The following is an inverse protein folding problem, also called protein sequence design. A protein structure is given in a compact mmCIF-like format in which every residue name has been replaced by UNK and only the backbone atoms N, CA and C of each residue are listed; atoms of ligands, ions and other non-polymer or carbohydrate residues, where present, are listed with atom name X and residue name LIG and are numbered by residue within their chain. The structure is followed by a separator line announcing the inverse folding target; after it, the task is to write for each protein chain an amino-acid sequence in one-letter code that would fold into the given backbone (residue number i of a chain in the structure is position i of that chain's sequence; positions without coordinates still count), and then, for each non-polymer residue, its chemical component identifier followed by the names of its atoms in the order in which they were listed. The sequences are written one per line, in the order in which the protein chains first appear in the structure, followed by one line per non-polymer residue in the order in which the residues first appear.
data_IF_036945906262
#
_entry.id   IF_036945906262
#
_cell.length_a   1.000
_cell.length_b   1.000
_cell.length_c   1.000
_cell.angle_alpha   90.00
_cell.angle_beta   90.00
_cell.angle_gamma   90.00
#
_symmetry.space_group_name_H-M   'P 1'
#
loop_
_entity.id
_entity.type
_entity.pdbx_description
1 polymer ?
#
# COMPACT_ATOMS: atom_id res chain seq x y z
N UNK A 1 44.08 -10.48 -0.89
CA UNK A 1 43.09 -10.54 -0.08
C UNK A 1 42.55 -9.42 0.98
N UNK A 2 41.43 -8.87 1.12
CA UNK A 2 40.67 -8.26 2.18
C UNK A 2 40.95 -9.29 3.22
N UNK A 3 41.17 -9.17 4.57
CA UNK A 3 41.42 -10.10 5.62
C UNK A 3 39.73 -10.00 6.21
N UNK A 4 39.69 -11.49 6.23
CA UNK A 4 38.82 -11.99 7.11
C UNK A 4 38.28 -11.10 8.41
N UNK A 5 39.14 -10.01 8.80
CA UNK A 5 38.32 -9.37 10.18
C UNK A 5 38.16 -8.12 9.54
N UNK A 6 38.41 -7.59 8.58
CA UNK A 6 37.37 -6.60 7.63
C UNK A 6 36.34 -7.00 7.51
N UNK A 7 35.98 -7.88 6.68
CA UNK A 7 34.71 -8.60 6.58
C UNK A 7 34.03 -8.66 7.60
N UNK A 8 34.31 -9.00 8.78
CA UNK A 8 33.57 -9.21 10.17
C UNK A 8 33.23 -7.74 10.74
N UNK A 9 34.40 -6.91 10.56
CA UNK A 9 34.01 -5.69 10.70
C UNK A 9 32.97 -5.07 10.11
N UNK A 10 32.65 -4.79 8.97
CA UNK A 10 31.44 -4.57 8.06
C UNK A 10 30.54 -5.27 8.34
N UNK A 11 30.21 -6.43 8.33
CA UNK A 11 29.01 -7.15 8.82
C UNK A 11 28.88 -6.63 9.93
N UNK A 12 29.43 -6.49 10.98
CA UNK A 12 29.32 -5.84 12.15
C UNK A 12 28.52 -5.05 12.32
N UNK A 13 28.93 -3.79 11.32
CA UNK A 13 28.15 -2.46 11.17
C UNK A 13 27.30 -2.75 10.06
N UNK A 14 27.06 -3.56 9.96
CA UNK A 14 25.61 -4.11 8.72
C UNK A 14 25.75 -3.59 7.52
N UNK A 15 27.17 -3.38 7.26
CA UNK A 15 27.18 -3.22 5.52
C UNK A 15 27.49 -4.80 4.70
N UNK A 16 26.01 -5.22 5.29
CA UNK A 16 25.88 -6.45 4.51
C UNK A 16 25.93 -6.13 2.59
N UNK A 17 25.84 -5.44 2.26
CA UNK A 17 25.75 -5.08 0.59
C UNK A 17 27.55 -5.11 0.04
N UNK A 18 27.93 -3.97 0.98
CA UNK A 18 29.74 -3.60 0.60
C UNK A 18 30.21 -5.37 1.08
N UNK A 19 30.13 -5.99 2.19
CA UNK A 19 30.70 -7.38 1.87
C UNK A 19 30.39 -8.06 0.82
N UNK A 20 29.05 -8.05 0.40
CA UNK A 20 28.87 -8.90 -1.29
C UNK A 20 29.45 -8.48 -2.38
N UNK A 21 29.60 -7.08 -2.44
CA UNK A 21 30.17 -6.29 -3.42
C UNK A 21 31.87 -6.85 -3.32
N UNK A 22 32.64 -6.83 -1.88
CA UNK A 22 33.96 -7.47 -2.29
C UNK A 22 34.76 -8.47 -2.69
N UNK A 23 33.03 -9.75 -2.12
CA UNK A 23 33.38 -11.08 -2.20
C UNK A 23 33.44 -10.92 -3.78
N UNK A 24 32.04 -10.29 -4.45
CA UNK A 24 32.53 -10.32 -5.80
C UNK A 24 33.61 -9.88 -6.82
N UNK A 25 33.49 -8.62 -6.52
CA UNK A 25 34.46 -8.44 -6.50
C UNK A 25 36.10 -8.96 -6.46
N UNK A 26 36.49 -9.80 -5.44
CA UNK A 26 37.74 -10.76 -5.71
C UNK A 26 37.98 -11.96 -5.98
N UNK A 27 36.43 -12.10 -6.60
CA UNK A 27 36.52 -12.99 -8.03
C UNK A 27 36.36 -12.79 -9.12
N UNK A 28 36.17 -11.32 -9.29
CA UNK A 28 35.83 -10.96 -10.53
C UNK A 28 37.35 -10.23 -11.34
N UNK A 29 37.65 -10.93 -13.03
CA UNK A 29 38.72 -10.04 -13.51
C UNK A 29 38.86 -9.04 -13.93
N UNK A 30 37.41 -8.12 -14.15
CA UNK A 30 36.90 -6.60 -14.53
C UNK A 30 37.34 -6.12 -13.55
N UNK A 31 36.63 -6.36 -12.36
CA UNK A 31 37.14 -5.78 -11.28
C UNK A 31 38.39 -5.35 -10.96
N UNK A 32 39.49 -6.04 -10.95
CA UNK A 32 40.93 -6.42 -11.15
C UNK A 32 41.50 -5.09 -11.71
N UNK A 33 41.14 -4.52 -12.90
CA UNK A 33 41.35 -3.59 -13.19
C UNK A 33 40.85 -2.06 -13.60
N UNK A 34 39.78 -2.03 -12.28
CA UNK A 34 39.77 -0.80 -11.67
C UNK A 34 40.51 -0.12 -11.20
N UNK A 35 40.46 1.22 -10.49
CA UNK A 35 41.28 1.92 -9.72
C UNK A 35 40.40 1.69 -8.80
N UNK A 36 41.18 2.23 -7.68
CA UNK A 36 40.25 2.12 -6.26
C UNK A 36 39.34 2.90 -5.99
N UNK A 37 39.29 4.04 -6.18
CA UNK A 37 37.71 5.12 -6.28
C UNK A 37 36.38 4.60 -6.96
N UNK A 38 36.98 3.90 -8.09
CA UNK A 38 35.68 2.89 -9.24
C UNK A 38 35.28 1.65 -8.44
N UNK A 39 35.98 1.16 -7.78
CA UNK A 39 35.76 -0.06 -6.79
C UNK A 39 35.15 0.03 -5.35
N UNK A 40 35.63 1.41 -4.95
CA UNK A 40 35.37 2.10 -3.88
C UNK A 40 33.67 2.13 -4.14
N UNK A 41 33.29 2.99 -4.90
CA UNK A 41 32.19 3.92 -5.72
C UNK A 41 31.19 2.44 -5.97
N UNK A 42 31.72 1.35 -6.91
CA UNK A 42 30.61 0.49 -6.83
C UNK A 42 30.43 -0.35 -5.34
N UNK A 43 31.41 -0.38 -4.32
CA UNK A 43 30.71 -0.93 -2.88
C UNK A 43 29.48 -0.40 -2.56
N UNK A 44 29.73 0.87 -2.32
CA UNK A 44 28.83 1.94 -1.59
C UNK A 44 27.44 1.74 -2.74
N UNK A 45 27.86 1.62 -4.02
CA UNK A 45 26.38 1.40 -4.56
C UNK A 45 25.48 0.08 -4.25
N UNK A 46 26.68 -0.43 -3.96
CA UNK A 46 25.82 -1.84 -3.59
C UNK A 46 25.27 -2.10 -2.40
N UNK A 47 25.71 -1.58 -1.43
CA UNK A 47 25.43 -1.19 -0.21
C UNK A 47 23.72 -0.67 -0.04
N UNK A 48 23.49 1.14 -0.89
CA UNK A 48 22.75 1.24 -1.59
C UNK A 48 21.35 0.50 -1.51
N UNK A 49 22.11 -0.13 -3.19
CA UNK A 49 20.74 -0.96 -3.28
C UNK A 49 20.11 -2.05 -2.74
N UNK A 50 21.22 -2.69 -1.43
CA UNK A 50 20.92 -3.56 -0.51
C UNK A 50 19.90 -2.81 -0.05
N UNK A 51 20.10 -2.19 1.16
CA UNK A 51 19.35 -1.24 2.55
C UNK A 51 18.26 -1.09 1.14
N UNK A 52 17.81 -0.71 0.01
CA UNK A 52 16.53 -0.25 -0.31
C UNK A 52 15.80 -1.34 -0.39
N UNK A 53 16.24 -2.41 -1.21
CA UNK A 53 15.87 -3.80 -1.36
C UNK A 53 15.38 -4.40 0.11
N UNK A 54 15.47 -4.07 1.04
CA UNK A 54 15.72 -4.66 2.07
C UNK A 54 14.29 -3.91 3.15
N UNK A 55 14.60 -2.85 2.74
CA UNK A 55 13.60 -1.52 2.96
C UNK A 55 11.93 -2.46 2.34
N UNK A 56 12.24 -2.19 0.68
CA UNK A 56 11.09 -2.18 -0.37
C UNK A 56 10.36 -3.48 0.65
N UNK A 57 11.37 -4.64 0.62
CA UNK A 57 10.46 -6.17 1.36
C UNK A 57 10.19 -6.12 2.61
N UNK A 58 10.70 -5.26 3.83
CA UNK A 58 10.26 -5.37 4.73
C UNK A 58 8.41 -4.55 4.54
N UNK A 59 8.46 -3.40 3.78
CA UNK A 59 7.35 -2.40 3.95
C UNK A 59 6.12 -3.12 3.21
N UNK A 60 6.53 -4.04 1.66
CA UNK A 60 5.87 -5.35 0.96
C UNK A 60 4.98 -5.97 1.99
N UNK A 61 5.95 -7.28 3.25
CA UNK A 61 5.62 -7.73 4.29
C UNK A 61 4.40 -7.37 4.78
N UNK A 62 5.04 -6.06 5.39
CA UNK A 62 3.82 -5.25 6.35
C UNK A 62 2.69 -4.68 5.94
N UNK A 63 2.54 -4.41 4.66
CA UNK A 63 1.65 -4.52 4.00
C UNK A 63 0.54 -5.06 4.11
N UNK A 64 0.68 -6.80 4.16
CA UNK A 64 -0.42 -7.74 3.91
C UNK A 64 -1.56 -7.45 2.84
N UNK A 65 -0.92 -7.33 1.96
CA UNK A 65 -1.63 -7.48 0.65
C UNK A 65 -2.39 -8.93 0.42
N UNK A 66 -3.48 -8.57 0.35
CA UNK A 66 -4.81 -9.75 -0.26
C UNK A 66 -4.02 -10.69 -1.27
N UNK A 67 -3.75 -9.63 -2.33
CA UNK A 67 -3.36 -10.62 -3.36
C UNK A 67 -1.66 -9.29 -3.63
N UNK A 68 -0.74 -10.53 -2.69
CA UNK A 68 0.45 -10.09 -2.99
C UNK A 68 1.22 -9.88 -4.39
N UNK A 69 1.06 -10.38 -5.14
CA UNK A 69 1.48 -10.46 -6.75
C UNK A 69 0.69 -9.41 -7.68
N UNK A 70 0.01 -8.97 -6.78
CA UNK A 70 -0.69 -7.51 -8.16
C UNK A 70 0.02 -6.56 -8.29
N UNK A 71 0.55 -6.08 -9.52
CA UNK A 71 1.24 -4.98 -10.35
C UNK A 71 0.78 -4.28 -11.09
N UNK A 72 0.77 -2.91 -11.28
CA UNK A 72 0.31 -1.93 -11.68
C UNK A 72 0.71 -2.47 -13.65
N UNK A 73 2.15 -3.05 -13.68
CA UNK A 73 2.68 -3.35 -14.84
C UNK A 73 1.20 -4.54 -15.63
N UNK A 74 0.76 -4.98 -14.65
CA UNK A 74 -0.23 -6.36 -15.03
C UNK A 74 -1.59 -6.35 -15.22
N UNK A 75 -1.93 -4.77 -15.25
CA UNK A 75 -3.55 -4.60 -15.57
C UNK A 75 -3.49 -5.00 -16.76
N UNK A 76 -4.67 -5.70 -16.91
CA UNK A 76 -5.45 -6.05 -18.17
C UNK A 76 -6.59 -4.98 -18.64
N UNK A 77 -5.52 -4.07 -19.49
CA UNK A 77 -6.43 -3.36 -20.53
C UNK A 77 -7.24 -3.33 -21.39
N UNK A 78 -7.68 -4.82 -21.85
CA UNK A 78 -8.54 -5.30 -22.91
C UNK A 78 -10.22 -5.34 -22.07
N UNK A 79 -9.83 -5.57 -20.69
CA UNK A 79 -10.95 -5.60 -20.12
C UNK A 79 -11.90 -4.43 -20.26
N UNK A 80 -13.02 -4.57 -21.01
CA UNK A 80 -13.72 -3.18 -20.83
C UNK A 80 -14.59 -2.82 -18.83
N UNK A 81 -13.58 -2.33 -18.16
CA UNK A 81 -13.84 -1.99 -16.82
C UNK A 81 -14.24 -0.28 -16.64
N UNK A 82 -13.76 0.45 -18.08
CA UNK A 82 -14.12 2.27 -17.55
C UNK A 82 -12.89 2.48 -16.82
N UNK A 83 -11.76 1.96 -16.99
CA UNK A 83 -10.33 2.22 -16.48
C UNK A 83 -9.49 2.97 -17.22
N UNK A 84 -9.05 4.03 -16.85
CA UNK A 84 -8.21 5.47 -17.46
C UNK A 84 -7.08 4.76 -17.09
N UNK A 85 -6.04 5.02 -18.34
CA UNK A 85 -4.73 4.59 -18.30
C UNK A 85 -4.07 6.09 -17.41
N UNK A 86 -4.42 7.41 -17.95
CA UNK A 86 -3.78 8.02 -17.46
C UNK A 86 -3.86 8.68 -16.03
N UNK A 87 -5.31 8.40 -15.72
CA UNK A 87 -5.38 8.25 -14.43
C UNK A 87 -4.91 7.20 -13.52
N UNK A 88 -4.72 5.91 -13.71
CA UNK A 88 -3.62 4.89 -13.16
C UNK A 88 -2.05 5.30 -12.98
N UNK A 89 -1.69 5.73 -14.17
CA UNK A 89 -0.46 6.35 -14.21
C UNK A 89 0.03 7.13 -13.26
N UNK A 90 -1.05 8.30 -13.28
CA UNK A 90 -1.02 9.84 -12.18
C UNK A 90 -0.67 9.02 -10.68
N UNK A 91 -2.22 7.96 -10.55
CA UNK A 91 -1.74 7.37 -9.45
C UNK A 91 -0.75 6.53 -8.68
N UNK A 92 0.02 5.57 -10.23
CA UNK A 92 1.28 5.33 -9.55
C UNK A 92 2.25 5.87 -9.24
N UNK A 93 2.23 7.20 -9.92
CA UNK A 93 3.36 8.16 -9.50
C UNK A 93 3.30 8.45 -7.98
N UNK A 94 2.41 8.13 -7.25
CA UNK A 94 2.38 8.28 -5.89
C UNK A 94 2.29 9.75 -5.36
N UNK A 95 1.94 11.30 -6.41
CA UNK A 95 1.71 12.21 -5.76
C UNK A 95 0.58 12.22 -4.40
N UNK A 96 -0.12 11.79 -5.13
CA UNK A 96 -1.97 12.04 -4.28
C UNK A 96 -1.31 11.27 -3.16
N UNK A 97 -0.70 10.44 -2.44
CA UNK A 97 0.00 10.18 -0.92
C UNK A 97 0.75 10.96 -0.56
N UNK A 98 1.83 12.16 -1.57
CA UNK A 98 2.27 12.99 -0.73
C UNK A 98 1.60 14.28 -0.20
N UNK A 99 0.39 14.11 -1.04
CA UNK A 99 -0.74 15.31 -0.76
C UNK A 99 -1.74 14.96 0.75
N UNK A 100 -1.59 13.61 1.05
CA UNK A 100 -2.98 12.97 1.75
C UNK A 100 -4.19 12.93 1.29
N UNK A 101 -4.31 12.69 -0.48
CA UNK A 101 -5.36 12.64 -0.79
C UNK A 101 -6.27 11.11 -0.74
N UNK A 102 -7.42 10.85 -0.85
CA UNK A 102 -7.96 9.77 -0.54
C UNK A 102 -7.98 9.23 -2.33
N UNK A 103 -8.29 7.44 -2.53
CA UNK A 103 -8.80 6.84 -3.13
C UNK A 103 -9.77 6.30 -3.15
N UNK A 104 -11.02 6.15 -3.76
CA UNK A 104 -12.07 5.50 -3.99
C UNK A 104 -12.40 4.45 -4.84
N UNK A 105 -12.07 3.45 -5.02
CA UNK A 105 -12.90 2.19 -6.26
C UNK A 105 -14.15 1.64 -5.90
N UNK A 106 -15.05 1.70 -6.31
CA UNK A 106 -15.97 1.28 -6.19
C UNK A 106 -16.74 0.27 -7.57
N UNK A 107 -17.58 -0.51 -7.88
CA UNK A 107 -17.91 -1.18 -8.59
C UNK A 107 -18.75 -2.57 -8.08
N UNK A 108 -19.11 -3.25 -8.97
CA UNK A 108 -19.66 -4.66 -8.96
C UNK A 108 -18.61 -5.93 -8.47
N UNK A 109 -19.43 -7.01 -7.91
CA UNK A 109 -18.25 -7.97 -7.35
C UNK A 109 -17.80 -8.23 -8.32
N UNK A 110 -16.71 -8.69 -8.58
CA UNK A 110 -15.41 -9.42 -9.64
C UNK A 110 -14.89 -8.66 -10.19
N UNK A 111 -15.91 -7.54 -10.88
CA UNK A 111 -14.66 -6.50 -11.25
C UNK A 111 -13.47 -5.93 -11.20
N UNK A 112 -12.90 -5.91 -10.13
CA UNK A 112 -11.56 -6.83 -9.86
C UNK A 112 -10.70 -5.19 -9.32
N UNK A 113 -12.38 -4.41 -8.21
CA UNK A 113 -11.51 -3.86 -7.46
C UNK A 113 -10.52 -3.42 -6.46
N UNK A 114 -10.49 -5.18 -5.57
CA UNK A 114 -9.46 -5.25 -4.25
C UNK A 114 -7.93 -5.39 -5.22
N UNK A 115 -8.06 -6.54 -6.62
CA UNK A 115 -6.74 -6.53 -7.40
C UNK A 115 -6.17 -5.33 -7.17
N UNK A 116 -6.71 -4.30 -7.93
CA UNK A 116 -6.63 -2.99 -8.34
C UNK A 116 -6.07 -2.12 -7.24
N UNK A 117 -6.52 -2.43 -6.03
CA UNK A 117 -6.27 -1.59 -4.82
C UNK A 117 -5.14 -2.20 -4.40
N UNK A 118 -4.71 -3.38 -4.34
CA UNK A 118 -3.81 -3.97 -4.42
C UNK A 118 -2.18 -3.77 -5.04
N UNK A 119 -2.43 -3.60 -6.17
CA UNK A 119 -1.48 -3.14 -7.49
C UNK A 119 -1.27 -1.92 -6.81
N UNK A 120 -2.06 -0.85 -6.69
CA UNK A 120 -1.52 0.41 -5.86
C UNK A 120 -1.33 0.52 -4.75
N UNK A 121 -1.34 -0.31 -3.78
CA UNK A 121 -0.44 -0.35 -2.55
C UNK A 121 0.44 -0.67 -2.53
N UNK A 122 1.05 -2.04 -3.78
CA UNK A 122 2.44 -2.90 -3.68
C UNK A 122 3.11 -1.99 -4.06
N UNK A 123 2.19 -0.55 -5.42
CA UNK A 123 3.57 0.23 -5.84
C UNK A 123 3.65 0.98 -4.70
N UNK A 124 2.90 1.67 -4.36
CA UNK A 124 3.07 3.19 -2.86
C UNK A 124 4.05 1.97 -1.88
N UNK A 125 4.45 0.95 -1.70
CA UNK A 125 5.23 0.12 -0.82
C UNK A 125 6.57 -0.11 -1.54
N UNK A 126 6.52 -0.23 -2.78
CA UNK A 126 7.80 -0.11 -3.94
C UNK A 126 8.08 0.79 -3.82
N UNK A 127 7.49 2.38 -3.77
CA UNK A 127 7.99 4.01 -4.03
C UNK A 127 8.50 4.01 -2.66
N UNK A 128 8.56 3.24 -1.56
CA UNK A 128 9.46 3.51 0.18
C UNK A 128 7.97 3.87 0.77
N UNK A 129 6.58 3.45 0.58
CA UNK A 129 5.53 4.39 1.93
C UNK A 129 5.06 3.08 2.26
N UNK A 130 4.69 3.39 3.45
CA UNK A 130 4.16 2.87 4.66
C UNK A 130 2.40 2.39 4.13
N UNK A 131 2.15 0.80 4.04
CA UNK A 131 1.23 0.60 3.78
C UNK A 131 0.27 -0.24 4.45
N UNK A 132 -0.93 -0.78 4.83
CA UNK A 132 -0.83 -1.66 5.44
C UNK A 132 -2.74 -1.82 4.54
N UNK A 133 -3.25 -3.25 4.35
CA UNK A 133 -4.56 -3.81 3.81
C UNK A 133 -5.30 -4.25 4.70
N UNK A 134 -6.33 -3.85 4.69
CA UNK A 134 -7.32 -4.94 5.95
C UNK A 134 -8.46 -4.82 5.14
N UNK A 135 -9.49 -5.58 5.52
CA UNK A 135 -10.96 -5.42 4.77
C UNK A 135 -11.80 -4.19 6.05
N UNK A 136 -12.78 -4.19 5.59
CA UNK A 136 -13.36 -2.95 6.73
C UNK A 136 -13.42 -3.19 7.95
N UNK A 137 -14.67 -5.12 7.47
CA UNK A 137 -14.85 -5.84 8.50
C UNK A 137 -14.08 -5.91 9.99
N UNK A 138 -12.90 -6.08 9.68
CA UNK A 138 -12.00 -7.05 9.76
C UNK A 138 -10.62 -5.98 10.89
N UNK A 139 -11.19 -4.63 10.37
CA UNK A 139 -10.53 -3.23 11.08
C UNK A 139 -11.26 -3.46 12.74
N UNK A 140 -13.12 -3.20 11.99
CA UNK A 140 -13.88 -2.71 13.01
C UNK A 140 -14.05 -3.97 14.27
N UNK A 141 -13.74 -5.30 13.75
CA UNK A 141 -13.49 -6.67 14.66
C UNK A 141 -11.33 -6.32 15.76
N UNK A 142 -11.10 -5.90 15.00
CA UNK A 142 -9.42 -5.69 15.89
C UNK A 142 -9.68 -4.44 16.74
N UNK A 143 -10.79 -3.22 16.16
CA UNK A 143 -11.06 -1.84 17.02
C UNK A 143 -11.80 -1.98 18.65
N UNK A 144 -12.38 -3.24 18.12
CA UNK A 144 -13.70 -3.80 19.39
C UNK A 144 -12.81 -4.50 19.90
N UNK A 145 -12.19 -5.33 19.94
CA UNK A 145 -10.89 -6.08 20.87
C UNK A 145 -10.14 -4.90 21.52
N UNK A 146 -9.42 -4.06 20.76
CA UNK A 146 -8.67 -3.24 21.32
C UNK A 146 -9.71 -2.14 22.39
N UNK A 147 -10.74 -1.86 22.42
CA UNK A 147 -11.68 -1.20 23.19
C UNK A 147 -11.65 -1.95 24.71
N UNK A 148 -11.82 -3.41 24.66
CA UNK A 148 -11.91 -4.88 25.59
C UNK A 148 -10.59 -4.72 26.39
N UNK A 149 -9.68 -4.50 25.80
CA UNK A 149 -8.03 -4.46 26.51
C UNK A 149 -7.22 -3.48 26.53
N UNK A 150 -7.72 -1.99 26.09
CA UNK A 150 -7.42 -0.71 26.91
C UNK A 150 -6.38 -0.38 26.01
N UNK A 151 -6.24 -1.10 24.54
CA UNK A 151 -5.20 -0.87 23.51
C UNK A 151 -5.64 -0.06 22.31
N UNK A 152 -6.70 0.71 22.27
CA UNK A 152 -7.71 1.37 21.39
C UNK A 152 -6.94 2.16 21.01
N UNK A 153 -5.95 3.33 21.55
CA UNK A 153 -5.53 4.38 21.31
C UNK A 153 -4.10 4.32 20.98
N UNK A 154 -3.82 3.12 21.56
CA UNK A 154 -2.22 2.79 20.48
C UNK A 154 -2.61 2.24 18.90
N UNK A 155 -3.69 1.72 19.14
CA UNK A 155 -4.02 1.41 17.53
C UNK A 155 -4.31 2.28 16.94
N UNK A 156 -4.84 2.97 17.22
CA UNK A 156 -5.31 4.16 15.96
C UNK A 156 -4.02 5.22 16.00
N UNK A 157 -3.13 5.09 17.01
CA UNK A 157 -1.64 6.06 16.63
C UNK A 157 -0.82 4.76 15.74
N UNK A 158 -1.14 4.21 15.74
CA UNK A 158 -0.62 3.02 14.52
C UNK A 158 -1.13 2.93 12.91
N UNK A 159 -2.35 3.04 13.28
CA UNK A 159 -3.00 3.56 12.10
C UNK A 159 -2.57 5.22 11.33
N UNK A 160 -2.65 6.15 12.46
CA UNK A 160 -2.42 7.20 12.23
C UNK A 160 -0.94 7.52 11.47
N UNK A 161 -0.27 6.64 11.62
CA UNK A 161 1.29 6.35 10.92
C UNK A 161 1.64 6.38 9.57
N UNK A 162 0.68 5.23 8.98
CA UNK A 162 0.67 4.68 7.87
C UNK A 162 0.62 5.51 6.69
N UNK A 163 1.73 5.98 5.50
CA UNK A 163 1.10 7.00 4.57
C UNK A 163 -0.08 6.17 3.74
N UNK A 164 -0.68 4.72 3.39
CA UNK A 164 -1.36 4.61 3.17
C UNK A 164 -2.11 3.32 3.87
N UNK A 165 -3.06 3.65 4.25
CA UNK A 165 -4.47 2.46 4.83
C UNK A 165 -5.57 2.16 3.73
N UNK A 166 -5.38 0.57 3.24
CA UNK A 166 -6.16 0.05 2.36
C UNK A 166 -7.69 -0.44 3.05
N UNK A 167 -8.44 -0.03 3.42
CA UNK A 167 -9.90 -0.68 3.43
C UNK A 167 -10.80 -1.13 2.17
N UNK A 168 -10.69 -2.32 1.95
CA UNK A 168 -11.33 -3.37 0.64
C UNK A 168 -12.82 -3.46 1.84
N UNK A 169 -13.72 -3.91 0.85
CA UNK A 169 -15.12 -4.25 1.45
C UNK A 169 -15.97 -3.87 1.95
N UNK A 170 -15.18 -2.02 1.86
CA UNK A 170 -16.46 -1.42 2.56
C UNK A 170 -17.92 -1.16 2.24
N UNK A 171 -18.91 -1.43 2.97
CA UNK A 171 -20.11 -1.25 3.13
C UNK A 171 -20.50 -2.78 2.37
N UNK A 172 -19.87 -4.11 3.44
CA UNK A 172 -20.72 -4.83 2.75
C UNK A 172 -21.31 -5.55 3.68
N UNK A 173 -21.44 -5.07 5.06
CA UNK A 173 -22.67 -5.51 5.86
C UNK A 173 -22.82 -4.30 6.63
N UNK A 174 -23.80 -4.11 7.23
CA UNK A 174 -24.34 -3.24 8.27
C UNK A 174 -23.47 -3.02 9.17
N UNK A 175 -23.73 -1.28 9.40
CA UNK A 175 -22.47 -0.67 10.14
C UNK A 175 -23.24 -0.41 11.99
N UNK A 176 -22.75 -1.01 12.88
CA UNK A 176 -22.99 -0.04 14.01
C UNK A 176 -22.99 0.85 14.30
N UNK A 177 -23.13 1.81 15.79
CA UNK A 177 -22.73 2.95 15.85
C UNK A 177 -21.57 2.86 16.51
N UNK A 178 -21.20 1.87 16.76
CA UNK A 178 -19.64 2.01 17.37
C UNK A 178 -18.70 1.92 16.57
N UNK A 179 -18.89 1.10 15.73
CA UNK A 179 -18.13 1.25 14.53
C UNK A 179 -17.73 2.30 13.62
N UNK A 180 -18.81 3.06 13.45
CA UNK A 180 -19.38 4.32 12.57
C UNK A 180 -18.19 5.63 13.58
N UNK A 181 -18.18 5.58 14.88
CA UNK A 181 -17.49 6.34 15.75
C UNK A 181 -16.00 6.33 15.26
N UNK A 182 -15.89 4.27 15.41
CA UNK A 182 -14.44 4.02 15.32
C UNK A 182 -13.62 4.62 13.90
N UNK A 183 -15.11 4.73 12.60
CA UNK A 183 -14.34 4.90 11.46
C UNK A 183 -13.91 6.34 11.29
N UNK A 184 -14.81 7.09 12.34
CA UNK A 184 -14.46 8.87 12.19
C UNK A 184 -13.18 8.89 12.79
N UNK A 185 -12.70 8.65 14.08
CA UNK A 185 -11.64 8.72 14.35
C UNK A 185 -10.62 8.38 13.71
N UNK A 186 -10.51 6.60 12.87
CA UNK A 186 -9.40 6.55 12.29
C UNK A 186 -9.28 7.78 10.75
N UNK A 187 -10.48 8.41 10.51
CA UNK A 187 -9.72 8.92 9.18
C UNK A 187 -9.69 10.33 9.77
N UNK A 188 -10.09 10.80 10.86
CA UNK A 188 -9.90 12.31 11.41
C UNK A 188 -8.49 12.06 11.77
N UNK A 189 -7.87 11.29 12.18
CA UNK A 189 -6.54 11.04 12.49
C UNK A 189 -5.41 11.00 11.04
N UNK A 190 -5.93 11.00 10.14
CA UNK A 190 -5.66 10.70 8.75
C UNK A 190 -5.65 11.89 7.63
N UNK A 191 -6.89 12.80 7.90
CA UNK A 191 -7.34 13.79 7.01
C UNK A 191 -6.33 14.61 6.61
N UNK A 192 -6.10 15.00 5.13
CA UNK A 192 -4.93 16.45 5.22
C UNK A 192 -3.55 15.92 5.13
N UNK A 193 -3.25 14.66 5.34
CA UNK A 193 -1.33 14.11 5.97
C UNK A 193 -1.55 12.71 5.82
N UNK A 194 -2.83 12.06 5.29
CA UNK A 194 -2.61 10.28 5.18
C UNK A 194 -3.87 9.80 4.28
N UNK A 195 -2.95 9.01 3.46
CA UNK A 195 -4.14 8.61 1.90
C UNK A 195 -4.67 7.44 3.18
N UNK A 196 -5.91 7.45 2.41
CA UNK A 196 -6.89 6.24 2.35
C UNK A 196 -7.52 5.69 1.16
N UNK A 197 -7.35 4.24 1.01
CA UNK A 197 -8.32 3.61 -0.09
C UNK A 197 -9.27 2.87 0.21
N UNK A 198 -10.38 2.85 -0.17
CA UNK A 198 -11.76 2.86 -0.20
C UNK A 198 -11.92 1.72 -1.10
N UNK A 199 -12.32 0.47 -1.42
CA UNK A 199 -12.88 -0.61 -2.17
C UNK A 199 -14.39 -0.44 -1.54
N UNK A 200 -15.47 -0.49 -2.54
CA UNK A 200 -16.79 -1.20 -2.07
C UNK A 200 -17.38 -1.68 -3.62
N UNK A 201 -18.59 -2.16 -3.34
CA UNK A 201 -19.77 -2.67 -3.87
C UNK A 201 -20.53 -1.59 -4.24
N UNK A 202 -21.08 -0.90 -3.30
CA UNK A 202 -21.47 0.33 -3.55
C UNK A 202 -21.14 1.28 -3.64
N UNK A 203 -21.67 2.24 -4.83
CA UNK A 203 -21.61 3.83 -5.04
C UNK A 203 -21.71 4.84 -4.47
N UNK A 204 -20.35 5.25 -4.11
CA UNK A 204 -20.56 6.56 -3.23
C UNK A 204 -21.58 7.20 -2.51
N UNK A 205 -22.34 7.77 -3.69
CA UNK A 205 -23.96 8.03 -3.71
C UNK A 205 -24.54 7.57 -2.70
N UNK A 206 -24.16 6.84 -2.52
CA UNK A 206 -25.32 5.94 -1.32
C UNK A 206 -24.83 5.43 -0.16
N UNK A 207 -23.60 6.05 0.01
CA UNK A 207 -22.79 5.40 1.34
C UNK A 207 -23.41 6.24 2.70
N UNK A 208 -23.81 7.69 2.32
CA UNK A 208 -24.70 8.24 3.45
C UNK A 208 -25.61 7.56 3.80
N UNK A 209 -26.71 6.48 3.26
CA UNK A 209 -27.77 6.08 3.50
C UNK A 209 -27.08 4.85 4.27
N UNK A 210 -26.28 4.36 3.72
CA UNK A 210 -25.63 3.00 4.41
C UNK A 210 -24.87 3.17 5.20
N UNK A 211 -24.18 4.77 6.00
CA UNK A 211 -23.86 4.92 7.18
C UNK A 211 -24.97 4.99 8.20
N UNK A 212 -26.44 5.36 7.53
CA UNK A 212 -27.56 5.19 8.95
C UNK A 212 -27.78 5.69 9.87
N UNK A 213 -26.60 7.14 9.66
CA UNK A 213 -26.59 8.19 10.36
C UNK A 213 -26.26 9.54 9.88
N UNK A 214 -27.29 10.54 9.75
CA UNK A 214 -26.88 11.80 9.11
C UNK A 214 -25.43 12.45 9.97
N UNK A 215 -25.73 12.78 11.06
CA UNK A 215 -24.05 13.44 11.70
C UNK A 215 -22.93 12.80 11.28
N UNK A 216 -23.01 11.84 11.71
CA UNK A 216 -21.10 10.64 11.18
C UNK A 216 -21.22 10.77 9.96
N UNK A 217 -22.42 10.23 8.80
CA UNK A 217 -22.07 10.21 7.91
C UNK A 217 -21.66 11.39 6.83
N UNK A 218 -22.48 12.56 7.17
CA UNK A 218 -21.91 13.90 6.68
C UNK A 218 -19.84 14.08 7.21
N UNK A 219 -20.13 13.88 8.41
CA UNK A 219 -18.52 13.98 9.05
C UNK A 219 -17.30 12.89 8.14
N UNK A 220 -17.88 11.35 8.08
CA UNK A 220 -17.16 10.48 7.48
C UNK A 220 -16.98 10.94 5.99
N UNK A 221 -17.94 11.05 5.35
CA UNK A 221 -17.96 11.47 3.91
C UNK A 221 -17.12 12.70 3.18
N UNK A 222 -17.09 13.67 4.47
CA UNK A 222 -16.19 14.99 4.11
C UNK A 222 -14.46 14.83 3.93
N UNK A 223 -14.48 13.85 4.83
CA UNK A 223 -12.98 13.35 4.84
C UNK A 223 -12.58 12.53 4.04
N UNK A 224 -13.32 11.59 3.83
CA UNK A 224 -13.49 10.82 2.67
C UNK A 224 -13.12 10.97 1.29
N UNK A 225 -14.74 11.75 0.62
CA UNK A 225 -14.59 12.13 -0.47
C UNK A 225 -14.07 13.33 -0.81
N UNK A 226 -14.53 14.68 -0.07
CA UNK A 226 -13.96 16.17 -0.59
C UNK A 226 -12.21 15.96 -1.54
N UNK A 227 -11.37 15.47 -0.82
CA UNK A 227 -10.06 15.18 -1.04
C UNK A 227 -9.49 13.98 -2.03
N UNK A 228 -10.06 13.63 -2.78
CA UNK A 228 -10.68 12.12 -3.35
C UNK A 228 -10.80 11.96 -4.73
N UNK A 229 -9.56 10.93 -5.47
CA UNK A 229 -9.60 10.38 -6.62
C UNK A 229 -10.68 9.45 -6.57
N UNK A 230 -11.76 9.37 -7.92
CA UNK A 230 -12.61 8.24 -8.12
C UNK A 230 -12.66 7.45 -9.11
N UNK A 231 -12.59 5.88 -8.74
CA UNK A 231 -12.64 4.91 -9.91
C UNK A 231 -13.99 4.41 -9.67
N UNK A 232 -14.55 4.60 -10.75
CA UNK A 232 -15.79 3.50 -10.74
C UNK A 232 -15.67 2.07 -11.77
N UNK A 233 -15.30 1.12 -11.50
CA UNK A 233 -14.98 0.07 -12.45
C UNK A 233 -16.52 -0.89 -13.46
N UNK A 234 -16.65 -0.56 -14.16
CA UNK A 234 -17.63 -1.09 -15.26
C UNK A 234 -17.38 -2.98 -15.69
N UNK A 235 -18.39 -3.54 -16.07
CA UNK A 235 -18.04 -4.51 -17.04
C UNK A 235 -18.36 -5.94 -15.98
N UNK A 236 -18.28 -7.05 -16.90
CA UNK A 236 -18.57 -8.55 -15.77
C UNK A 236 -17.86 -8.81 -14.81
N UNK A 237 -17.69 -9.81 -14.21
CA UNK A 237 -17.11 -10.47 -13.32
C UNK A 237 -15.49 -10.66 -14.21
N UNK A 238 -14.57 -10.63 -13.64
CA UNK A 238 -13.33 -10.90 -14.33
C UNK A 238 -12.90 -12.85 -13.91
N UNK A 239 -13.49 -13.40 -12.80
CA UNK A 239 -13.47 -14.59 -12.22
C UNK A 239 -13.94 -15.50 -13.78
N UNK A 240 -15.18 -14.93 -14.29
CA UNK A 240 -16.10 -16.20 -15.06
C UNK A 240 -15.09 -16.25 -16.02
N UNK A 241 -14.34 -17.57 -16.72
CA UNK A 241 -13.15 -17.39 -17.81
C UNK A 241 -14.37 -17.33 -18.73
N UNK A 242 -13.86 -16.54 -19.74
CA UNK A 242 -14.26 -15.71 -20.72
C UNK A 242 -13.71 -17.09 -21.88
N UNK A 243 -14.61 -17.62 -22.86
CA UNK A 243 -14.29 -18.61 -23.78
C UNK A 243 -13.76 -17.23 -24.75
N UNK A 244 -12.52 -18.26 -24.88
CA UNK A 244 -11.43 -17.69 -25.80
C UNK A 244 -12.29 -17.17 -27.53
N UNK A 245 -12.49 -16.03 -27.96
CA UNK A 245 -12.87 -15.99 -29.22
C UNK A 245 -11.66 -15.75 -30.11
#
# INVERSE_FOLDING_TARGET
MLNEHTLNQLRSLRLDGMVRAIEEQATSTAAAALGFDERLTLLVQREVAWRDDRRVTRLLKAAKLKVSAACVEDINWRASRSLDRSLVAALAAGDWLRHGQNLLITGMTGCGKTWLACALAHQAARSGFSVLYTRATRLFDELQVAHGDGSFARRLAQLAKLDLLVLDDFAISPMGAAQRNDLLEVLDDRVGSRSTLITSQLPVKAWHTYLDDPTLADAILDRVVHSSHKIALKGKSLRDPQPEE
#
